data_IF_279209411239
#
_entry.id   IF_279209411239
#
_cell.length_a   1.000
_cell.length_b   1.000
_cell.length_c   1.000
_cell.angle_alpha   90.00
_cell.angle_beta   90.00
_cell.angle_gamma   90.00
#
_symmetry.space_group_name_H-M   'P 1'
#
loop_
_entity.id
_entity.type
_entity.pdbx_description
1 polymer ?
#
# COMPACT_ATOMS: atom_id res chain seq x y z
N UNK A 1 44.49 43.20 33.05
CA UNK A 1 44.72 42.27 32.38
C UNK A 1 44.02 41.77 31.70
N UNK A 2 43.83 41.67 30.53
CA UNK A 2 43.07 41.08 29.19
C UNK A 2 44.12 40.04 29.26
N UNK A 3 43.62 38.58 29.49
CA UNK A 3 43.88 37.33 28.94
C UNK A 3 43.34 37.39 27.48
N UNK A 4 44.30 37.83 26.36
CA UNK A 4 43.96 37.67 24.91
C UNK A 4 45.01 36.68 24.44
N UNK A 5 44.93 35.27 24.94
CA UNK A 5 45.86 34.62 24.65
C UNK A 5 45.17 33.20 23.38
N UNK A 6 46.15 33.92 21.96
CA UNK A 6 45.32 33.30 20.40
C UNK A 6 45.01 32.10 20.98
N UNK A 7 46.09 31.20 20.96
CA UNK A 7 45.70 29.83 21.12
C UNK A 7 44.36 29.03 22.05
N UNK A 8 43.80 29.89 23.08
CA UNK A 8 42.28 29.71 23.73
C UNK A 8 41.51 29.97 22.46
N UNK A 9 41.28 31.31 22.17
CA UNK A 9 40.14 31.53 20.94
C UNK A 9 40.74 30.87 19.94
N UNK A 10 41.49 30.41 19.09
CA UNK A 10 42.05 28.91 18.05
C UNK A 10 41.27 27.95 18.53
N UNK A 11 41.38 27.52 19.64
CA UNK A 11 41.15 25.77 20.09
C UNK A 11 39.45 26.31 20.28
N UNK A 12 39.13 27.22 20.62
CA UNK A 12 37.54 27.62 21.00
C UNK A 12 36.75 27.43 19.72
N UNK A 13 37.41 28.47 18.48
CA UNK A 13 36.99 28.83 17.33
C UNK A 13 36.87 26.79 16.83
N UNK A 14 37.97 26.05 16.88
CA UNK A 14 38.16 25.15 15.94
C UNK A 14 36.74 24.11 16.20
N UNK A 15 36.71 24.02 17.82
CA UNK A 15 35.83 22.90 18.61
C UNK A 15 34.28 23.44 18.18
N UNK A 16 33.91 24.83 18.33
CA UNK A 16 32.91 25.50 17.85
C UNK A 16 32.57 24.76 16.22
N UNK A 17 33.16 25.46 15.26
CA UNK A 17 33.34 24.99 13.63
C UNK A 17 32.89 23.00 13.83
N UNK A 18 33.70 22.35 14.41
CA UNK A 18 33.29 21.09 14.59
C UNK A 18 31.98 20.56 14.77
N UNK A 19 31.48 21.41 16.27
CA UNK A 19 30.64 20.99 16.56
C UNK A 19 29.20 21.46 15.60
N UNK A 20 29.19 22.25 14.87
CA UNK A 20 28.19 23.04 14.34
C UNK A 20 28.16 22.30 12.95
N UNK A 21 29.50 21.91 12.55
CA UNK A 21 29.35 20.92 11.10
C UNK A 21 29.12 19.58 11.46
N UNK A 22 29.11 18.93 12.71
CA UNK A 22 29.21 17.84 12.97
C UNK A 22 27.76 17.42 13.46
N UNK A 23 27.24 18.59 14.03
CA UNK A 23 25.35 18.87 14.03
C UNK A 23 24.84 19.22 12.95
N UNK A 24 25.17 19.57 11.98
CA UNK A 24 24.88 20.05 10.47
C UNK A 24 24.86 18.88 9.65
N UNK A 25 25.88 17.96 9.74
CA UNK A 25 25.76 16.67 8.83
C UNK A 25 24.94 15.89 9.39
N UNK A 26 25.18 15.68 10.84
CA UNK A 26 23.83 14.48 11.74
C UNK A 26 22.54 15.15 10.98
N UNK A 27 22.03 16.40 11.44
CA UNK A 27 20.98 16.45 10.77
C UNK A 27 20.42 16.32 9.46
N UNK A 28 21.07 16.86 8.48
CA UNK A 28 21.00 16.44 6.96
C UNK A 28 20.97 14.42 6.86
N UNK A 29 21.59 13.63 7.05
CA UNK A 29 22.09 12.51 7.25
C UNK A 29 20.66 12.03 7.68
N UNK A 30 19.99 12.38 8.97
CA UNK A 30 19.06 11.62 9.42
C UNK A 30 17.48 12.42 8.86
N UNK A 31 18.13 13.59 8.39
CA UNK A 31 16.94 13.72 7.32
C UNK A 31 16.58 13.24 6.03
N UNK A 32 17.89 12.86 5.28
CA UNK A 32 17.95 11.71 3.88
C UNK A 32 17.77 10.79 4.78
N UNK A 33 17.64 9.69 5.43
CA UNK A 33 17.25 8.34 5.79
C UNK A 33 15.69 9.10 6.03
N UNK A 34 15.22 9.84 6.69
CA UNK A 34 13.61 9.63 6.66
C UNK A 34 13.18 10.05 5.18
N UNK A 35 13.48 10.75 4.46
CA UNK A 35 13.30 10.93 3.42
C UNK A 35 13.30 9.65 2.45
N UNK A 36 14.38 8.71 2.40
CA UNK A 36 14.29 7.56 1.95
C UNK A 36 13.55 6.73 2.35
N UNK A 37 13.18 6.21 3.40
CA UNK A 37 12.48 5.52 3.82
C UNK A 37 10.96 6.06 3.41
N UNK A 38 10.61 7.23 3.77
CA UNK A 38 9.36 7.43 3.34
C UNK A 38 8.88 7.54 1.68
N UNK A 39 9.91 7.62 0.73
CA UNK A 39 9.62 7.59 -0.54
C UNK A 39 9.73 6.03 -0.72
N UNK A 40 10.78 4.65 -0.02
CA UNK A 40 10.37 3.55 -0.46
C UNK A 40 8.83 3.16 0.14
N UNK A 41 8.11 3.90 1.34
CA UNK A 41 6.93 3.15 1.45
C UNK A 41 5.84 3.74 1.15
N UNK A 42 6.27 5.10 0.53
CA UNK A 42 4.98 5.31 -0.59
C UNK A 42 4.87 4.92 -2.32
N UNK A 43 6.19 4.29 -2.61
CA UNK A 43 6.52 3.55 -3.53
C UNK A 43 6.13 2.16 -3.50
N UNK A 44 5.64 1.80 -2.42
CA UNK A 44 5.38 0.44 -1.87
C UNK A 44 3.33 0.32 -1.66
N UNK A 45 3.05 1.46 -1.36
CA UNK A 45 1.42 2.09 -1.12
C UNK A 45 1.19 2.14 -3.01
N UNK A 46 2.18 2.94 -3.78
CA UNK A 46 1.78 3.04 -4.97
C UNK A 46 1.21 1.55 -5.87
N UNK A 47 2.23 0.80 -5.45
CA UNK A 47 2.91 -1.10 -6.12
C UNK A 47 1.16 -1.14 -5.98
N UNK A 48 0.57 -1.14 -4.18
CA UNK A 48 -0.67 -2.11 -4.19
C UNK A 48 -1.32 -1.16 -4.63
N UNK A 49 -1.60 0.00 -4.70
CA UNK A 49 -2.75 0.35 -5.24
C UNK A 49 -2.65 0.68 -6.60
N UNK A 50 -2.00 0.75 -7.26
CA UNK A 50 -1.91 0.07 -8.85
C UNK A 50 -2.56 -1.27 -9.12
N UNK A 51 -2.10 -2.63 -8.30
CA UNK A 51 -2.31 -3.58 -8.00
C UNK A 51 -4.12 -3.44 -8.03
N UNK A 52 -4.41 -3.08 -6.97
CA UNK A 52 -5.64 -2.75 -6.50
C UNK A 52 -6.56 -2.55 -7.35
N UNK A 53 -6.26 -1.28 -8.24
CA UNK A 53 -6.84 -1.12 -9.52
C UNK A 53 -7.05 -1.50 -10.53
N UNK A 54 -6.09 -2.51 -10.70
CA UNK A 54 -6.22 -3.67 -12.21
C UNK A 54 -7.19 -4.42 -11.61
N UNK A 55 -7.17 -5.10 -10.18
CA UNK A 55 -8.26 -6.25 -9.84
C UNK A 55 -9.57 -5.54 -10.02
N UNK A 56 -9.67 -4.10 -9.20
CA UNK A 56 -10.81 -3.55 -9.76
C UNK A 56 -11.48 -3.14 -10.75
N UNK A 57 -10.46 -3.19 -12.11
CA UNK A 57 -11.17 -3.43 -13.51
C UNK A 57 -11.54 -4.78 -13.80
N UNK A 58 -11.06 -5.84 -13.52
CA UNK A 58 -10.85 -6.75 -13.71
C UNK A 58 -12.39 -7.83 -13.22
N UNK A 59 -12.56 -7.24 -11.67
CA UNK A 59 -13.62 -7.14 -10.77
C UNK A 59 -15.18 -6.46 -12.07
N UNK A 60 -14.82 -5.19 -12.43
CA UNK A 60 -15.90 -4.83 -12.76
C UNK A 60 -15.99 -5.65 -14.86
N UNK A 61 -15.28 -5.75 -14.70
CA UNK A 61 -15.69 -6.84 -16.56
C UNK A 61 -16.60 -7.45 -15.88
N UNK A 62 -15.73 -8.76 -15.09
CA UNK A 62 -16.53 -10.40 -14.30
C UNK A 62 -18.41 -9.44 -13.77
N UNK A 63 -18.44 -8.51 -13.50
CA UNK A 63 -19.79 -8.03 -12.74
C UNK A 63 -20.32 -7.83 -14.35
N UNK A 64 -20.13 -7.41 -15.17
CA UNK A 64 -20.98 -7.31 -16.60
C UNK A 64 -21.40 -8.40 -17.08
N UNK A 65 -20.06 -9.73 -16.79
CA UNK A 65 -20.08 -10.96 -17.73
C UNK A 65 -21.55 -11.18 -17.11
N UNK A 66 -21.56 -11.54 -15.27
CA UNK A 66 -22.88 -11.77 -14.53
C UNK A 66 -23.87 -11.22 -14.72
N UNK A 67 -23.89 -9.66 -14.99
CA UNK A 67 -25.07 -8.80 -15.42
C UNK A 67 -25.84 -9.61 -17.13
N UNK A 68 -24.71 -10.39 -18.17
CA UNK A 68 -25.28 -10.44 -18.86
C UNK A 68 -25.54 -11.86 -18.70
N UNK A 69 -26.15 -12.53 -17.63
CA UNK A 69 -26.13 -13.75 -17.53
C UNK A 69 -27.50 -13.85 -17.40
N UNK A 70 -28.60 -15.14 -18.51
CA UNK A 70 -30.14 -15.39 -18.14
C UNK A 70 -30.02 -15.74 -16.47
N UNK A 71 -31.22 -15.40 -16.20
CA UNK A 71 -31.96 -16.23 -14.83
C UNK A 71 -32.30 -17.71 -15.24
N UNK A 72 -31.92 -18.58 -14.11
CA UNK A 72 -32.53 -19.78 -14.43
C UNK A 72 -30.70 -20.53 -15.16
N UNK A 73 -30.06 -19.99 -15.22
CA UNK A 73 -28.60 -20.32 -15.77
C UNK A 73 -28.58 -21.46 -14.83
N UNK A 74 -28.28 -22.98 -15.59
CA UNK A 74 -27.64 -23.81 -14.79
C UNK A 74 -26.29 -23.38 -14.14
N UNK A 75 -25.76 -24.42 -12.97
CA UNK A 75 -24.35 -23.99 -11.81
C UNK A 75 -23.53 -24.69 -13.69
N UNK A 76 -23.66 -25.47 -13.99
CA UNK A 76 -22.94 -26.32 -14.99
C UNK A 76 -22.64 -25.56 -16.33
N UNK A 77 -23.38 -24.45 -16.66
CA UNK A 77 -23.13 -23.09 -17.54
C UNK A 77 -21.33 -22.89 -17.79
N UNK A 78 -20.97 -23.39 -18.49
CA UNK A 78 -19.39 -23.11 -19.14
C UNK A 78 -19.26 -21.41 -18.67
N UNK A 79 -20.36 -20.61 -18.63
CA UNK A 79 -20.10 -18.95 -18.34
C UNK A 79 -20.33 -19.11 -17.00
N UNK A 80 -21.17 -19.83 -16.17
CA UNK A 80 -20.93 -19.08 -14.69
C UNK A 80 -19.96 -19.78 -14.37
N UNK A 81 -19.06 -21.36 -14.52
CA UNK A 81 -18.19 -21.79 -14.03
C UNK A 81 -16.70 -20.66 -14.31
N UNK A 82 -16.95 -20.18 -15.12
CA UNK A 82 -16.07 -19.33 -15.89
C UNK A 82 -16.16 -18.24 -14.74
N UNK A 83 -17.25 -17.53 -14.26
CA UNK A 83 -17.62 -16.30 -13.38
C UNK A 83 -16.96 -16.61 -12.36
N UNK A 84 -17.23 -17.76 -11.84
CA UNK A 84 -16.80 -18.26 -10.45
C UNK A 84 -15.11 -18.35 -10.24
N UNK A 85 -14.45 -19.04 -11.47
CA UNK A 85 -13.09 -19.13 -11.39
C UNK A 85 -12.88 -17.78 -11.75
N UNK A 86 -12.65 -16.77 -12.25
CA UNK A 86 -12.26 -15.47 -12.31
C UNK A 86 -12.67 -14.72 -11.05
N UNK A 87 -13.61 -14.76 -9.95
CA UNK A 87 -13.75 -14.40 -9.39
C UNK A 87 -12.57 -14.99 -7.54
N UNK A 88 -12.46 -15.94 -7.76
CA UNK A 88 -11.35 -17.02 -7.13
C UNK A 88 -10.72 -16.28 -7.36
N UNK A 89 -10.21 -16.39 -8.13
CA UNK A 89 -8.49 -15.86 -8.89
C UNK A 89 -8.58 -14.36 -8.14
N UNK A 90 -9.62 -13.69 -8.46
CA UNK A 90 -9.54 -12.14 -7.98
C UNK A 90 -9.38 -12.19 -6.05
N UNK A 91 -9.60 -12.88 -5.57
CA UNK A 91 -9.83 -13.25 -4.00
C UNK A 91 -8.10 -13.88 -4.07
N UNK A 92 -7.41 -14.41 -4.55
CA UNK A 92 -6.24 -14.86 -4.30
C UNK A 92 -5.36 -13.70 -4.96
N UNK A 93 -5.31 -12.73 -6.10
CA UNK A 93 -4.95 -11.89 -6.14
C UNK A 93 -4.88 -10.84 -5.34
N UNK A 94 -6.33 -10.50 -4.37
CA UNK A 94 -6.27 -9.56 -3.66
C UNK A 94 -5.32 -10.39 -2.12
N UNK A 95 -5.52 -11.32 -1.96
CA UNK A 95 -4.71 -11.89 -0.74
C UNK A 95 -3.31 -11.64 -0.73
N UNK A 96 -2.51 -11.78 -1.99
CA UNK A 96 -1.39 -11.20 -2.55
C UNK A 96 -1.27 -9.79 -1.93
N UNK A 97 -2.13 -8.93 -1.66
CA UNK A 97 -2.01 -7.69 -1.51
C UNK A 97 -1.43 -7.77 -0.30
N UNK A 98 -0.14 -7.70 0.50
CA UNK A 98 -0.09 -7.08 1.74
C UNK A 98 0.42 -5.96 1.99
N UNK A 99 -0.80 -5.49 2.55
CA UNK A 99 -0.28 -3.99 2.89
C UNK A 99 0.38 -3.82 4.04
N UNK A 100 1.10 -4.48 5.03
CA UNK A 100 1.33 -4.10 6.13
C UNK A 100 3.11 -4.20 5.64
N UNK A 101 3.98 -4.74 4.33
CA UNK A 101 4.85 -4.99 3.57
C UNK A 101 5.20 -3.21 3.21
N UNK A 102 4.61 -2.08 3.92
CA UNK A 102 5.01 -0.70 3.40
C UNK A 102 5.50 -0.34 4.68
N UNK A 103 5.59 -1.02 5.92
CA UNK A 103 6.26 -0.24 6.97
C UNK A 103 7.87 -0.72 6.82
N UNK A 104 8.60 0.55 7.19
CA UNK A 104 10.09 0.18 7.27
C UNK A 104 10.14 0.11 8.53
N UNK A 105 10.56 -1.34 9.30
CA UNK A 105 10.82 -1.74 10.80
C UNK A 105 10.24 -2.47 11.27
N UNK A 106 10.09 -2.80 12.72
CA UNK A 106 9.18 -3.09 13.59
C UNK A 106 7.77 -2.58 13.71
N UNK A 107 8.27 -0.98 13.61
CA UNK A 107 6.48 -0.53 13.97
C UNK A 107 6.39 0.61 13.27
N UNK A 108 5.62 0.79 12.66
CA UNK A 108 4.82 1.91 11.44
C UNK A 108 4.68 3.26 12.30
N UNK A 109 5.57 4.05 11.05
CA UNK A 109 5.47 5.39 11.54
C UNK A 109 4.03 5.66 11.87
N UNK A 110 3.48 7.31 11.95
CA UNK A 110 2.08 7.61 11.54
C UNK A 110 1.59 7.35 10.20
N UNK A 111 2.60 8.00 9.62
CA UNK A 111 2.80 8.25 8.25
C UNK A 111 2.13 7.12 7.18
N UNK A 112 3.42 6.30 7.17
CA UNK A 112 2.82 4.37 7.09
C UNK A 112 1.66 4.10 7.58
N UNK A 113 1.14 4.36 8.49
CA UNK A 113 -0.39 3.68 9.20
C UNK A 113 -1.04 4.38 8.37
N UNK A 114 -1.28 5.62 8.09
CA UNK A 114 -2.59 5.97 6.75
C UNK A 114 -1.98 5.33 5.74
N UNK A 115 -0.74 5.29 5.24
CA UNK A 115 -0.37 4.69 3.60
C UNK A 115 -0.99 2.69 3.71
N UNK A 116 -0.66 1.97 4.70
CA UNK A 116 -1.28 0.84 5.28
C UNK A 116 -3.09 1.18 5.13
N UNK A 117 -3.27 1.96 6.13
CA UNK A 117 -5.04 2.13 5.92
C UNK A 117 -5.69 2.15 4.86
N UNK A 118 -5.58 3.34 3.71
CA UNK A 118 -5.41 3.42 2.72
C UNK A 118 -5.74 2.11 2.12
N UNK A 119 -4.47 1.27 1.59
CA UNK A 119 -4.63 -0.01 0.89
C UNK A 119 -5.52 -0.92 1.81
N UNK A 120 -5.42 -1.11 2.59
CA UNK A 120 -6.45 -2.31 3.60
C UNK A 120 -8.10 -2.15 3.36
N UNK A 121 -7.91 -0.59 3.38
CA UNK A 121 -9.83 0.29 2.72
C UNK A 121 -10.07 -0.02 1.84
N UNK A 122 -9.16 0.35 0.70
CA UNK A 122 -9.07 -0.49 -0.62
C UNK A 122 -9.43 -1.79 -1.13
N UNK A 123 -8.55 -2.83 -0.32
CA UNK A 123 -8.53 -3.93 -0.39
C UNK A 123 -9.86 -4.57 0.13
N UNK A 124 -10.33 -4.03 0.97
CA UNK A 124 -11.33 -4.96 2.26
C UNK A 124 -13.05 -4.51 0.94
N UNK A 125 -12.92 -2.90 0.64
CA UNK A 125 -13.96 -2.78 -0.20
C UNK A 125 -14.21 -3.84 -1.96
N UNK A 126 -12.79 -3.81 -2.14
CA UNK A 126 -12.97 -4.69 -3.38
C UNK A 126 -13.19 -6.42 -2.91
N UNK A 127 -12.93 -6.70 -1.71
CA UNK A 127 -13.40 -8.29 -1.29
C UNK A 127 -14.73 -8.29 -1.35
N UNK A 128 -15.25 -6.89 -0.74
CA UNK A 128 -16.81 -6.84 -0.53
C UNK A 128 -17.80 -6.79 -1.86
N UNK A 129 -17.06 -6.25 -2.76
CA UNK A 129 -17.44 -6.47 -4.22
C UNK A 129 -17.27 -7.40 -5.37
N UNK A 130 -16.41 -8.28 -4.88
CA UNK A 130 -16.19 -9.82 -5.29
C UNK A 130 -17.54 -10.77 -4.43
N UNK A 131 -17.52 -10.72 -2.85
CA UNK A 131 -18.76 -11.05 -2.32
C UNK A 131 -19.85 -11.02 -2.90
N UNK A 132 -20.17 -9.69 -3.27
CA UNK A 132 -21.35 -9.34 -4.06
C UNK A 132 -21.57 -9.96 -5.23
N UNK A 133 -20.86 -10.09 -6.00
CA UNK A 133 -20.26 -10.80 -7.27
C UNK A 133 -20.76 -12.44 -7.19
N UNK A 134 -20.31 -12.71 -6.04
CA UNK A 134 -20.41 -14.22 -6.12
C UNK A 134 -21.93 -14.37 -5.84
N UNK A 135 -22.67 -13.99 -4.77
CA UNK A 135 -23.76 -13.76 -4.05
C UNK A 135 -24.89 -13.79 -5.25
N UNK A 136 -24.69 -12.32 -6.68
CA UNK A 136 -25.41 -12.35 -7.84
C UNK A 136 -25.52 -13.69 -8.34
N UNK A 137 -24.29 -13.98 -8.49
CA UNK A 137 -24.08 -15.46 -9.93
C UNK A 137 -25.13 -16.59 -8.89
N UNK A 138 -24.70 -16.78 -8.03
CA UNK A 138 -25.46 -17.70 -6.87
C UNK A 138 -27.31 -17.77 -6.96
N UNK A 139 -27.29 -16.39 -7.26
CA UNK A 139 -28.90 -16.07 -7.30
C UNK A 139 -29.23 -16.75 -8.37
N UNK A 140 -28.72 -16.14 -9.60
CA UNK A 140 -28.86 -16.43 -11.33
C UNK A 140 -29.22 -17.78 -11.20
N UNK A 141 -28.19 -18.74 -10.96
CA UNK A 141 -28.52 -20.03 -10.83
C UNK A 141 -29.48 -20.68 -9.63
N UNK A 142 -29.42 -20.03 -8.87
CA UNK A 142 -31.13 -19.92 -8.25
C UNK A 142 -32.24 -20.19 -8.53
N UNK A 143 -32.31 -19.13 -9.45
CA UNK A 143 -33.92 -18.92 -10.21
C UNK A 143 -34.79 -19.88 -10.80
N UNK A 144 -34.81 -21.20 -10.26
CA UNK A 144 -35.11 -22.39 -10.26
C UNK A 144 -36.42 -22.53 -9.62
#
# INVERSE_FOLDING_TARGET
>A
MQWNDPRLQVTMAITATALTVGGAVYYLTDNHQKTLIFNHAKKKQRSHLQALAHIEKDIATVERKIDELPEGTTAEAFSVRECNELLIQYLERLDAVIPNDIRHGEFATAKEQEMINKVKAKKRSLIKRAQRNFNKLDTKVSSR
#
